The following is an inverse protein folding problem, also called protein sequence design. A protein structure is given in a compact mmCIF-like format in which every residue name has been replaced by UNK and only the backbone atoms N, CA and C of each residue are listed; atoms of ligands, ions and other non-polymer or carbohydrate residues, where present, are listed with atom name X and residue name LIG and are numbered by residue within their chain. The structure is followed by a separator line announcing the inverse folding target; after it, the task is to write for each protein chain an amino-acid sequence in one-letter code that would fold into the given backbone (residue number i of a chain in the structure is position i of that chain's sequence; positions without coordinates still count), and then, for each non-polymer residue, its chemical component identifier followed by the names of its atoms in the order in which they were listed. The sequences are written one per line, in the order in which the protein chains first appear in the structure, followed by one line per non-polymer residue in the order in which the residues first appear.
data_IF_188730907510
#
_entry.id   IF_188730907510
#
_cell.length_a   1.000
_cell.length_b   1.000
_cell.length_c   1.000
_cell.angle_alpha   90.00
_cell.angle_beta   90.00
_cell.angle_gamma   90.00
#
_symmetry.space_group_name_H-M   'P 1'
#
loop_
_entity.id
_entity.type
_entity.pdbx_description
1 polymer ?
#
# COMPACT_ATOMS: atom_id res chain seq x y z
N UNK A 1 -42.24 28.19 -14.32
CA UNK A 1 -41.09 27.93 -14.06
C UNK A 1 -41.27 25.94 -14.03
N UNK A 2 -41.55 25.04 -15.13
CA UNK A 2 -42.07 24.20 -15.71
C UNK A 2 -40.97 23.58 -16.27
N UNK A 3 -40.48 22.27 -15.43
CA UNK A 3 -39.39 21.05 -15.98
C UNK A 3 -39.57 20.36 -17.01
N UNK A 4 -38.63 20.78 -18.00
CA UNK A 4 -38.58 19.44 -19.35
C UNK A 4 -37.76 18.79 -19.64
N UNK A 5 -38.40 17.45 -19.07
CA UNK A 5 -37.65 16.13 -19.37
C UNK A 5 -38.24 16.24 -20.72
N UNK A 6 -36.88 15.30 -22.23
CA UNK A 6 -36.86 16.06 -22.80
C UNK A 6 -37.35 14.12 -22.96
N UNK A 7 -38.38 13.89 -23.51
CA UNK A 7 -38.66 12.92 -24.32
C UNK A 7 -38.26 12.83 -25.83
N UNK A 8 -37.90 11.63 -26.16
CA UNK A 8 -37.66 10.94 -27.76
C UNK A 8 -36.81 11.41 -28.63
N UNK A 9 -36.11 10.65 -29.21
CA UNK A 9 -36.55 10.06 -31.14
C UNK A 9 -36.09 8.63 -30.56
N UNK A 10 -37.30 7.40 -31.08
CA UNK A 10 -37.31 6.34 -31.91
C UNK A 10 -36.14 6.33 -33.28
N UNK A 11 -35.49 5.59 -33.42
CA UNK A 11 -35.25 4.46 -34.97
C UNK A 11 -34.22 3.86 -35.41
N UNK A 12 -34.64 2.57 -35.30
CA UNK A 12 -33.59 1.55 -35.99
C UNK A 12 -33.57 0.13 -35.90
N UNK A 13 -34.35 -0.36 -36.24
CA UNK A 13 -34.45 -1.95 -36.23
C UNK A 13 -33.38 -2.73 -37.15
N UNK A 14 -32.94 -4.44 -36.16
CA UNK A 14 -32.61 -5.03 -37.61
C UNK A 14 -32.29 -6.32 -36.11
N UNK A 15 -33.46 -7.51 -36.56
CA UNK A 15 -33.36 -8.04 -35.57
C UNK A 15 -32.41 -9.66 -36.36
N UNK A 16 -32.01 -10.07 -35.77
CA UNK A 16 -31.48 -11.58 -35.88
C UNK A 16 -30.87 -12.03 -34.56
N UNK A 17 -32.36 -13.12 -34.74
CA UNK A 17 -32.59 -14.18 -33.76
C UNK A 17 -31.70 -15.45 -34.47
N UNK A 18 -30.33 -15.89 -33.78
CA UNK A 18 -29.70 -17.17 -33.82
C UNK A 18 -29.68 -18.02 -32.74
N UNK A 19 -30.11 -18.90 -32.82
CA UNK A 19 -30.45 -20.00 -31.71
C UNK A 19 -28.83 -20.78 -31.73
N UNK A 20 -27.98 -20.56 -30.34
CA UNK A 20 -27.10 -21.59 -30.27
C UNK A 20 -27.12 -21.00 -28.74
N UNK A 21 -26.88 -22.27 -27.96
CA UNK A 21 -27.45 -22.76 -26.55
C UNK A 21 -26.01 -22.20 -26.06
N UNK A 22 -26.03 -20.85 -25.33
CA UNK A 22 -24.92 -20.88 -24.27
C UNK A 22 -25.47 -20.77 -23.34
N UNK A 23 -25.03 -22.01 -22.28
CA UNK A 23 -24.79 -22.11 -20.87
C UNK A 23 -24.53 -20.46 -20.26
N UNK A 24 -25.13 -20.24 -19.54
CA UNK A 24 -24.89 -18.79 -18.98
C UNK A 24 -24.59 -19.27 -17.84
N UNK A 25 -22.59 -18.91 -17.96
CA UNK A 25 -21.99 -18.64 -17.24
C UNK A 25 -22.28 -17.53 -16.78
N UNK A 26 -22.16 -17.20 -15.58
CA UNK A 26 -22.28 -16.13 -15.09
C UNK A 26 -21.01 -15.50 -15.08
N UNK A 27 -20.69 -14.66 -15.93
CA UNK A 27 -19.47 -13.75 -15.82
C UNK A 27 -19.43 -13.32 -14.57
N UNK A 28 -18.86 -13.25 -13.34
CA UNK A 28 -18.34 -12.39 -12.67
C UNK A 28 -18.24 -11.06 -12.79
N UNK A 29 -18.96 -10.04 -12.33
CA UNK A 29 -18.79 -8.75 -12.69
C UNK A 29 -17.52 -8.45 -13.14
N UNK A 30 -17.11 -8.30 -14.70
CA UNK A 30 -15.94 -7.34 -14.92
C UNK A 30 -15.95 -6.41 -14.69
N UNK A 31 -14.84 -6.23 -13.72
CA UNK A 31 -14.58 -4.70 -13.48
C UNK A 31 -14.27 -3.64 -14.67
N UNK A 32 -15.33 -2.63 -15.17
CA UNK A 32 -15.13 -1.85 -15.62
C UNK A 32 -14.12 -1.49 -15.21
N UNK A 33 -13.28 -1.14 -16.15
CA UNK A 33 -11.81 -0.76 -15.73
C UNK A 33 -12.28 1.27 -16.32
N UNK A 34 -12.32 2.12 -15.93
CA UNK A 34 -12.36 3.84 -15.94
C UNK A 34 -10.66 3.78 -16.18
N UNK A 35 -10.43 4.27 -17.34
CA UNK A 35 -8.86 4.85 -17.79
C UNK A 35 -8.80 5.98 -17.03
N UNK A 36 -9.92 6.51 -16.50
CA UNK A 36 -9.42 7.91 -15.71
C UNK A 36 -9.19 8.54 -14.54
N UNK A 37 -9.31 7.19 -13.44
CA UNK A 37 -8.40 7.59 -12.22
C UNK A 37 -8.01 6.27 -11.52
N UNK A 38 -6.98 5.88 -12.00
CA UNK A 38 -6.49 5.09 -11.28
C UNK A 38 -5.43 5.35 -10.41
N UNK A 39 -5.65 5.73 -9.76
CA UNK A 39 -4.95 6.28 -8.30
C UNK A 39 -4.17 4.88 -7.79
N UNK A 40 -3.11 4.98 -8.02
CA UNK A 40 -2.34 3.54 -8.12
C UNK A 40 -2.10 3.78 -6.32
N UNK A 41 -3.19 2.61 -5.27
CA UNK A 41 -3.00 2.02 -4.38
C UNK A 41 -1.80 2.11 -3.78
N UNK A 42 -0.74 2.35 -3.88
CA UNK A 42 0.86 1.29 -3.51
C UNK A 42 0.36 0.61 -1.98
N UNK A 43 -0.04 -0.05 -2.03
CA UNK A 43 0.33 -1.20 -0.68
C UNK A 43 2.00 -0.72 -0.40
N UNK A 44 2.01 0.30 0.03
CA UNK A 44 3.21 0.76 1.03
C UNK A 44 3.87 0.07 1.87
N UNK A 45 4.28 -1.17 1.53
CA UNK A 45 5.34 -2.09 1.92
C UNK A 45 6.48 -1.43 3.10
N UNK A 46 6.15 -1.35 4.27
CA UNK A 46 7.27 -0.83 4.98
C UNK A 46 8.18 -1.74 5.16
N UNK A 47 9.40 -1.38 4.54
CA UNK A 47 10.57 -2.23 5.09
C UNK A 47 10.76 -2.26 6.46
N UNK A 48 11.40 -3.48 6.70
CA UNK A 48 11.64 -4.25 7.70
C UNK A 48 12.78 -4.86 7.86
N UNK A 49 13.43 -4.66 9.21
CA UNK A 49 14.77 -5.62 9.37
C UNK A 49 14.40 -6.15 10.27
N UNK A 50 15.68 -7.46 10.58
CA UNK A 50 16.03 -8.71 11.89
C UNK A 50 16.63 -7.74 12.57
N UNK A 51 16.54 -8.16 14.17
CA UNK A 51 17.85 -7.86 14.65
C UNK A 51 18.49 -9.30 14.67
N UNK A 52 19.97 -8.80 14.03
CA UNK A 52 20.85 -10.43 13.88
C UNK A 52 21.55 -10.57 15.10
N UNK A 53 21.66 -9.68 16.05
CA UNK A 53 22.61 -9.84 16.98
C UNK A 53 22.43 -10.14 18.61
N UNK A 54 22.69 -10.69 19.45
CA UNK A 54 21.97 -10.82 21.00
C UNK A 54 21.27 -9.69 21.66
N UNK A 55 21.77 -8.31 21.07
CA UNK A 55 21.36 -7.51 21.69
C UNK A 55 21.41 -6.11 20.69
N UNK A 56 20.94 -5.01 20.79
CA UNK A 56 21.27 -3.80 19.63
C UNK A 56 20.61 -2.64 20.28
N UNK A 57 21.39 -1.67 20.52
CA UNK A 57 21.81 -0.21 20.84
C UNK A 57 20.80 0.70 20.23
N UNK A 58 19.42 1.31 20.57
CA UNK A 58 18.43 2.24 20.25
C UNK A 58 19.17 3.23 20.75
N UNK A 59 19.60 4.18 20.35
CA UNK A 59 19.82 5.53 20.18
C UNK A 59 19.16 6.85 20.00
N UNK A 60 19.19 8.05 20.68
CA UNK A 60 18.64 9.13 20.38
C UNK A 60 18.99 9.66 19.12
N UNK A 61 20.06 9.99 18.54
CA UNK A 61 20.65 10.38 17.34
C UNK A 61 21.73 9.79 16.72
N UNK A 62 22.21 9.63 15.60
CA UNK A 62 23.16 8.58 14.58
C UNK A 62 24.55 9.24 14.99
N UNK A 63 24.67 8.39 16.25
CA UNK A 63 26.17 8.45 16.80
C UNK A 63 26.54 7.86 18.18
N UNK A 64 27.27 7.32 18.27
CA UNK A 64 27.73 6.13 19.87
C UNK A 64 27.80 7.39 20.80
N UNK A 65 27.64 8.69 20.75
CA UNK A 65 27.78 9.57 21.61
C UNK A 65 26.26 9.94 21.66
N UNK A 66 25.16 9.43 21.35
CA UNK A 66 23.73 9.73 21.74
C UNK A 66 23.48 8.67 22.63
N UNK A 67 22.76 9.41 23.74
CA UNK A 67 21.85 8.18 24.89
C UNK A 67 21.36 7.14 24.34
N UNK A 68 21.47 6.56 25.05
CA UNK A 68 20.65 4.70 24.41
C UNK A 68 19.37 4.70 24.79
N UNK A 69 18.16 4.97 24.51
CA UNK A 69 16.55 4.99 24.63
C UNK A 69 16.50 3.37 24.62
N UNK A 70 16.45 2.52 23.81
CA UNK A 70 15.96 1.36 24.14
C UNK A 70 17.32 0.04 23.77
N UNK A 71 17.09 -0.92 24.32
CA UNK A 71 17.67 -2.49 23.48
C UNK A 71 16.48 -2.96 22.78
N UNK A 72 16.91 -3.72 21.48
CA UNK A 72 16.09 -4.74 21.36
C UNK A 72 16.69 -6.10 21.61
N UNK A 73 16.57 -6.94 21.08
CA UNK A 73 17.33 -8.82 21.17
C UNK A 73 16.93 -9.10 19.64
N UNK A 74 17.50 -10.06 19.79
CA UNK A 74 17.68 -11.12 18.65
C UNK A 74 16.51 -11.27 18.03
N UNK A 75 15.81 -11.16 16.70
CA UNK A 75 14.75 -11.53 16.06
C UNK A 75 13.41 -10.43 16.42
N UNK A 76 13.38 -9.70 16.91
CA UNK A 76 12.80 -8.29 16.82
C UNK A 76 13.28 -7.55 15.39
N UNK A 77 11.55 -7.75 15.37
CA UNK A 77 11.14 -6.81 14.02
C UNK A 77 11.28 -5.29 14.37
N UNK A 78 12.33 -4.34 13.31
CA UNK A 78 11.73 -3.28 13.30
C UNK A 78 11.84 -2.43 11.72
N UNK A 79 11.13 -1.37 11.82
CA UNK A 79 10.22 -0.89 10.96
C UNK A 79 11.68 0.42 10.49
N UNK A 80 12.09 0.27 9.16
CA UNK A 80 13.17 0.76 8.55
C UNK A 80 12.59 2.55 8.07
N UNK A 81 12.64 3.50 8.60
CA UNK A 81 11.95 4.81 8.18
C UNK A 81 13.54 5.70 7.13
N UNK A 82 14.51 5.40 7.85
CA UNK A 82 15.16 6.18 6.89
C UNK A 82 17.17 5.78 7.22
N UNK A 83 17.99 6.58 6.71
CA UNK A 83 19.18 5.89 6.77
C UNK A 83 19.70 7.62 6.96
N UNK A 84 21.33 7.54 7.34
CA UNK A 84 22.12 8.41 6.95
C UNK A 84 22.78 8.46 5.55
N UNK A 85 23.31 9.93 5.46
CA UNK A 85 24.24 9.85 3.96
C UNK A 85 25.20 8.59 3.25
N UNK A 86 25.56 8.51 4.52
CA UNK A 86 26.88 7.36 4.93
C UNK A 86 26.56 5.92 5.39
N UNK A 87 25.02 5.78 5.29
CA UNK A 87 24.56 4.43 5.36
C UNK A 87 24.61 4.03 6.56
N UNK A 88 25.60 4.40 7.64
CA UNK A 88 26.38 3.79 8.92
C UNK A 88 24.88 3.94 10.25
N UNK A 89 23.89 4.66 10.02
CA UNK A 89 22.89 4.63 10.93
C UNK A 89 21.68 4.20 10.24
N UNK A 90 20.77 3.63 10.74
CA UNK A 90 19.55 3.42 10.35
C UNK A 90 18.09 4.12 11.27
N UNK A 91 17.69 4.87 11.09
CA UNK A 91 16.33 5.64 11.49
C UNK A 91 15.37 4.48 11.56
N UNK A 92 14.72 3.69 13.00
CA UNK A 92 14.08 3.40 12.91
C UNK A 92 13.02 2.97 13.86
N UNK A 93 11.65 2.43 13.69
CA UNK A 93 10.50 2.58 14.83
C UNK A 93 10.19 1.08 15.30
N UNK A 94 10.20 0.92 16.66
CA UNK A 94 10.22 -0.16 17.06
C UNK A 94 8.65 -0.37 17.29
N UNK A 95 7.93 -1.83 17.49
CA UNK A 95 6.79 -2.45 17.74
C UNK A 95 6.17 -1.44 18.44
N UNK A 96 6.34 -0.73 19.47
CA UNK A 96 5.98 0.07 20.57
C UNK A 96 5.93 1.70 19.68
N UNK A 97 5.95 1.99 19.28
CA UNK A 97 6.13 2.93 18.15
C UNK A 97 7.19 3.92 18.40
N UNK A 98 8.28 3.69 19.13
CA UNK A 98 9.38 4.25 20.10
C UNK A 98 10.19 4.53 18.71
N UNK A 99 11.02 5.59 18.30
CA UNK A 99 11.61 6.07 17.66
C UNK A 99 13.32 6.33 17.71
N UNK A 100 14.06 5.71 16.94
CA UNK A 100 15.47 5.80 17.09
C UNK A 100 16.59 5.71 16.25
N UNK A 101 17.69 5.19 16.46
CA UNK A 101 19.01 5.24 15.74
C UNK A 101 19.44 4.12 16.01
N UNK A 102 20.12 2.90 14.91
CA UNK A 102 20.80 1.42 15.39
C UNK A 102 21.66 1.88 14.27
N UNK A 103 22.94 1.28 14.14
CA UNK A 103 23.91 0.71 13.45
C UNK A 103 24.41 -0.76 13.67
#
# INVERSE_FOLDING_TARGET
MLSKSKRLLMVGLLSILLLSGVVQTVAADEPEVNEGQVEATHFRYEPTGTVNTQYLNVRSGPGTGFDKVASVYYGHILYLLNRTNDSTWLRVRLGNGQIGWVY
#
